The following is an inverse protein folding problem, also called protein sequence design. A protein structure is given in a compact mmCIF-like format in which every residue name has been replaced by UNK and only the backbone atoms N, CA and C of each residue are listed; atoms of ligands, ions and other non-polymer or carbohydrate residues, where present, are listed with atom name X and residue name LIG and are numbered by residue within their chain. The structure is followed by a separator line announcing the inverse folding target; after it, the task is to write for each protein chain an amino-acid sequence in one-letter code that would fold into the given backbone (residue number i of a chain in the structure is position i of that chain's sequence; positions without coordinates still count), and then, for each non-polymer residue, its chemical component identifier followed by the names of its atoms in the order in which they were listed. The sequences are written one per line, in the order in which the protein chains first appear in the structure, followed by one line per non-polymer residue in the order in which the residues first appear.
data_IF_550400897465
#
_entry.id   IF_550400897465
#
_cell.length_a   1.000
_cell.length_b   1.000
_cell.length_c   1.000
_cell.angle_alpha   90.00
_cell.angle_beta   90.00
_cell.angle_gamma   90.00
#
_symmetry.space_group_name_H-M   'P 1'
#
loop_
_entity.id
_entity.type
_entity.pdbx_description
1 polymer ?
#
# COMPACT_ATOMS: atom_id res chain seq x y z
N UNK A 1 -36.82 -27.91 -30.48
CA UNK A 1 -37.00 -27.18 -29.26
C UNK A 1 -36.07 -25.77 -29.47
N UNK A 2 -36.58 -24.96 -29.18
CA UNK A 2 -35.95 -23.83 -29.59
C UNK A 2 -35.50 -22.91 -28.63
N UNK A 3 -33.65 -22.93 -28.24
CA UNK A 3 -32.82 -22.81 -27.31
C UNK A 3 -32.94 -21.33 -27.41
N UNK A 4 -33.32 -20.48 -26.72
CA UNK A 4 -33.82 -18.64 -26.26
C UNK A 4 -32.67 -18.72 -25.91
N UNK A 5 -31.95 -17.25 -26.85
CA UNK A 5 -30.75 -16.88 -27.08
C UNK A 5 -29.86 -16.21 -26.13
N UNK A 6 -30.98 -15.56 -25.31
CA UNK A 6 -31.40 -15.25 -23.72
C UNK A 6 -31.15 -15.94 -22.50
N UNK A 7 -30.16 -16.29 -21.89
CA UNK A 7 -30.23 -16.82 -20.55
C UNK A 7 -30.59 -16.55 -19.41
N UNK A 8 -30.16 -15.14 -19.07
CA UNK A 8 -30.42 -14.62 -17.53
C UNK A 8 -30.36 -13.07 -17.57
N UNK A 9 -31.19 -12.48 -17.15
CA UNK A 9 -31.07 -11.08 -16.60
C UNK A 9 -30.11 -11.09 -15.89
N UNK A 10 -29.18 -9.70 -15.77
CA UNK A 10 -28.74 -9.22 -14.75
C UNK A 10 -29.23 -7.93 -14.19
N UNK A 11 -28.54 -7.46 -12.97
CA UNK A 11 -28.85 -6.10 -12.35
C UNK A 11 -27.51 -5.75 -12.01
N UNK A 12 -27.72 -4.02 -12.83
CA UNK A 12 -26.76 -3.19 -12.14
C UNK A 12 -26.68 -2.47 -10.72
N UNK A 13 -26.02 -1.68 -10.37
CA UNK A 13 -26.10 -1.08 -9.06
C UNK A 13 -27.42 0.04 -9.16
N UNK A 14 -27.90 0.59 -10.21
CA UNK A 14 -29.05 1.72 -10.45
C UNK A 14 -30.43 0.93 -10.68
N UNK A 15 -30.39 -0.56 -10.62
CA UNK A 15 -31.28 -1.29 -10.94
C UNK A 15 -32.26 -1.79 -9.45
N UNK A 16 -31.54 -1.27 -8.36
CA UNK A 16 -31.96 -1.66 -6.87
C UNK A 16 -31.48 -0.62 -6.27
N UNK A 17 -32.30 -0.96 -4.63
CA UNK A 17 -32.34 -0.41 -3.62
C UNK A 17 -32.05 -1.29 -2.73
N UNK A 18 -31.23 -0.53 -1.43
CA UNK A 18 -31.42 -1.66 0.14
C UNK A 18 -33.05 -0.93 0.75
N UNK A 19 -33.32 -2.21 1.10
CA UNK A 19 -34.67 -1.94 2.04
C UNK A 19 -33.84 -1.93 3.78
N UNK A 20 -34.55 -0.87 4.43
CA UNK A 20 -33.87 -0.43 5.53
C UNK A 20 -34.68 -1.60 6.40
N UNK A 21 -34.27 -1.77 7.04
CA UNK A 21 -34.07 -2.75 7.83
C UNK A 21 -33.93 -2.23 10.00
N UNK A 22 -34.76 -2.86 10.82
CA UNK A 22 -34.56 -2.60 12.08
C UNK A 22 -33.09 -2.72 12.50
N UNK A 23 -32.39 -1.56 13.13
CA UNK A 23 -31.01 -1.93 13.31
C UNK A 23 -31.14 -0.99 15.43
N UNK A 24 -30.75 -1.64 15.95
CA UNK A 24 -29.60 -1.23 17.09
C UNK A 24 -28.19 -0.72 17.00
N UNK A 25 -28.04 -1.06 16.19
CA UNK A 25 -26.02 -0.62 16.14
C UNK A 25 -26.39 0.71 15.50
N UNK A 26 -25.35 1.67 16.13
CA UNK A 26 -25.43 2.91 15.25
C UNK A 26 -24.62 2.91 14.63
N UNK A 27 -24.49 4.28 13.16
CA UNK A 27 -23.50 3.89 12.04
C UNK A 27 -22.06 3.86 12.55
N UNK A 28 -21.22 5.00 13.33
CA UNK A 28 -20.46 4.80 14.12
C UNK A 28 -19.95 3.76 14.99
N UNK A 29 -20.55 2.94 15.10
CA UNK A 29 -20.08 1.52 15.96
C UNK A 29 -20.00 0.21 14.87
N UNK A 30 -20.73 0.69 13.48
CA UNK A 30 -20.28 -0.35 12.51
C UNK A 30 -18.99 -0.91 12.06
N UNK A 31 -18.14 -2.77 12.40
CA UNK A 31 -17.50 -2.47 11.76
C UNK A 31 -17.28 -2.83 10.66
N UNK A 32 -16.45 -1.97 9.76
CA UNK A 32 -16.39 -2.08 8.08
C UNK A 32 -14.50 -2.67 7.73
N UNK A 33 -13.68 -3.45 8.60
CA UNK A 33 -12.99 -4.60 8.88
C UNK A 33 -13.25 -5.48 7.75
N UNK A 34 -12.95 -5.80 6.61
CA UNK A 34 -13.00 -6.75 5.45
C UNK A 34 -12.02 -7.31 5.07
N UNK A 35 -12.04 -8.52 4.18
CA UNK A 35 -10.75 -9.37 4.23
C UNK A 35 -10.66 -9.06 2.54
N UNK A 36 -9.07 -8.84 2.92
CA UNK A 36 -8.81 -8.26 0.95
C UNK A 36 -8.60 -10.04 0.28
N UNK A 37 -7.73 -10.80 1.05
CA UNK A 37 -7.83 -12.18 0.36
C UNK A 37 -7.43 -12.81 1.52
N UNK A 38 -7.10 -14.35 1.65
CA UNK A 38 -7.80 -15.66 2.49
C UNK A 38 -6.61 -14.97 3.86
N UNK A 39 -5.32 -14.09 3.61
CA UNK A 39 -4.43 -13.91 4.45
C UNK A 39 -3.93 -11.94 4.73
N UNK A 40 -4.93 -11.49 4.07
CA UNK A 40 -4.69 -10.16 4.29
C UNK A 40 -6.09 -9.66 4.51
N UNK A 41 -6.42 -9.03 5.88
CA UNK A 41 -7.31 -8.38 6.34
C UNK A 41 -6.66 -6.49 6.25
N UNK A 42 -8.05 -5.99 5.81
CA UNK A 42 -7.57 -4.47 5.59
C UNK A 42 -9.16 -3.35 6.44
N UNK A 43 -8.96 -2.75 7.01
CA UNK A 43 -10.11 -1.54 8.10
C UNK A 43 -10.43 -1.24 7.67
N UNK A 44 -10.67 -1.24 6.20
CA UNK A 44 -11.60 -0.01 5.66
C UNK A 44 -11.43 -1.14 4.15
N UNK A 45 -12.82 -1.44 3.17
CA UNK A 45 -13.54 -2.26 2.26
C UNK A 45 -12.83 -1.15 0.95
N UNK A 46 -11.96 -0.61 1.09
CA UNK A 46 -11.91 0.69 -0.20
C UNK A 46 -10.37 0.49 -0.55
N UNK A 47 -10.43 0.07 -2.10
CA UNK A 47 -8.87 -0.04 -2.52
C UNK A 47 -8.75 0.78 -3.83
N UNK A 48 -7.42 1.02 -4.28
CA UNK A 48 -7.51 1.56 -5.42
C UNK A 48 -7.06 1.06 -6.70
N UNK A 49 -7.43 1.33 -7.45
CA UNK A 49 -7.08 0.82 -9.37
C UNK A 49 -5.82 0.45 -8.99
N UNK A 50 -5.24 -0.45 -10.14
CA UNK A 50 -3.87 -1.13 -10.57
C UNK A 50 -3.80 -0.13 -12.02
N UNK A 51 -4.43 1.33 -12.22
CA UNK A 51 -4.27 2.47 -13.09
C UNK A 51 -2.96 3.18 -13.30
N UNK A 52 -2.03 3.37 -14.30
CA UNK A 52 -1.35 4.32 -13.72
C UNK A 52 -1.35 5.62 -13.48
N UNK A 53 -2.63 6.71 -13.75
CA UNK A 53 -3.00 7.47 -13.69
C UNK A 53 -3.45 7.54 -12.13
N UNK A 54 -3.84 6.28 -11.32
CA UNK A 54 -4.53 6.39 -9.90
C UNK A 54 -3.40 5.85 -9.25
N UNK A 55 -2.78 5.19 -9.39
CA UNK A 55 -1.60 4.83 -8.16
C UNK A 55 0.05 3.66 -8.06
N UNK A 56 0.50 4.93 -7.76
CA UNK A 56 1.87 4.61 -7.41
C UNK A 56 1.78 4.69 -5.90
N UNK A 57 3.40 4.61 -5.77
CA UNK A 57 3.22 4.59 -4.44
C UNK A 57 3.14 5.52 -3.52
N UNK A 58 2.85 6.77 -3.75
CA UNK A 58 2.06 7.86 -3.29
C UNK A 58 0.73 7.94 -2.63
N UNK A 59 0.11 7.09 -3.43
CA UNK A 59 -1.36 6.90 -3.30
C UNK A 59 -1.51 5.08 -2.58
N UNK A 60 -0.75 4.59 -3.05
CA UNK A 60 -0.62 3.48 -2.04
C UNK A 60 -0.15 3.29 -0.16
N UNK A 61 0.71 4.63 -0.51
CA UNK A 61 0.27 4.75 1.03
C UNK A 61 -0.62 5.32 1.85
N UNK A 62 -0.85 6.54 1.22
CA UNK A 62 -1.90 7.20 1.66
C UNK A 62 -3.66 6.25 2.01
N UNK A 63 -3.58 5.20 0.79
CA UNK A 63 -4.71 4.46 1.36
C UNK A 63 -3.99 3.47 1.78
N UNK A 64 -3.23 2.91 2.56
CA UNK A 64 -2.90 2.06 3.58
C UNK A 64 -2.73 2.60 4.84
N UNK A 65 -2.83 4.21 5.09
CA UNK A 65 -2.74 5.12 6.24
C UNK A 65 -4.27 5.50 6.75
N UNK A 66 -5.59 5.31 5.56
CA UNK A 66 -6.42 5.27 6.08
C UNK A 66 -7.51 3.90 6.27
N UNK A 67 -6.40 2.80 6.43
CA UNK A 67 -6.67 1.70 6.40
C UNK A 67 -7.37 0.61 5.10
N UNK A 68 -7.11 1.19 4.34
CA UNK A 68 -7.38 0.51 3.09
C UNK A 68 -6.09 -0.07 2.18
N UNK A 69 -6.28 -0.29 1.02
CA UNK A 69 -4.92 -0.93 0.04
C UNK A 69 -4.65 -0.64 -1.39
N UNK A 70 -3.62 -0.21 -1.41
CA UNK A 70 -3.79 0.29 -3.13
C UNK A 70 -2.64 -0.69 -3.97
N UNK A 71 -3.46 -0.90 -4.84
CA UNK A 71 -2.78 -1.89 -5.79
C UNK A 71 -1.66 -1.12 -6.56
N UNK A 72 -0.38 -1.51 -7.08
CA UNK A 72 0.41 -0.40 -7.95
C UNK A 72 -0.05 -1.09 -9.33
N UNK A 73 0.18 0.06 -10.34
CA UNK A 73 -0.17 -0.36 -11.53
C UNK A 73 1.29 -1.21 -12.10
N UNK A 74 1.19 -1.75 -13.69
CA UNK A 74 1.69 -2.70 -14.45
C UNK A 74 2.60 -1.86 -15.41
N UNK A 75 1.98 -0.70 -15.94
CA UNK A 75 2.53 0.24 -16.87
C UNK A 75 3.98 0.72 -16.26
N UNK A 76 5.14 0.12 -16.04
CA UNK A 76 6.40 0.40 -16.08
C UNK A 76 7.21 -0.88 -15.89
N UNK A 77 8.70 -0.74 -15.84
CA UNK A 77 9.53 -1.85 -16.16
C UNK A 77 9.31 -2.74 -14.61
N UNK A 78 9.75 -4.21 -14.87
CA UNK A 78 9.59 -4.57 -13.31
C UNK A 78 10.67 -4.40 -11.98
N UNK A 79 11.59 -3.26 -12.40
CA UNK A 79 12.68 -2.88 -11.36
C UNK A 79 11.83 -1.27 -10.74
N UNK A 80 11.48 -0.63 -12.20
CA UNK A 80 10.51 0.37 -11.12
C UNK A 80 9.39 0.16 -10.13
N UNK A 81 8.41 -0.69 -10.56
CA UNK A 81 7.45 -0.89 -9.56
C UNK A 81 7.99 -2.21 -8.17
N UNK A 82 8.63 -2.79 -8.63
CA UNK A 82 9.74 -2.93 -7.37
C UNK A 82 10.53 -1.67 -6.45
N UNK A 83 10.72 -0.38 -7.21
CA UNK A 83 11.20 0.31 -6.50
C UNK A 83 9.81 1.64 -5.52
N UNK A 84 8.85 1.38 -6.11
CA UNK A 84 7.56 1.85 -5.64
C UNK A 84 7.02 0.69 -4.71
N UNK A 85 6.89 -0.58 -4.81
CA UNK A 85 6.98 -1.55 -3.53
C UNK A 85 7.58 -0.92 -2.28
N UNK A 86 9.17 -0.88 -2.60
CA UNK A 86 9.78 -0.19 -1.87
C UNK A 86 9.87 0.83 -0.95
N UNK A 87 9.32 1.64 -1.51
CA UNK A 87 9.19 3.46 -1.18
C UNK A 87 7.63 2.79 -0.27
N UNK A 88 6.44 2.20 -0.70
CA UNK A 88 5.27 2.32 0.48
C UNK A 88 5.47 1.08 1.60
N UNK A 89 6.80 0.08 1.22
CA UNK A 89 7.18 -0.28 2.42
C UNK A 89 7.74 -0.04 3.58
N UNK A 90 8.57 0.94 3.30
CA UNK A 90 9.76 1.86 3.64
C UNK A 90 8.35 3.07 4.57
N UNK A 91 7.56 3.65 4.13
CA UNK A 91 6.76 4.73 4.69
C UNK A 91 6.88 4.69 5.85
N UNK A 92 6.37 3.86 6.75
CA UNK A 92 5.85 3.42 7.89
C UNK A 92 6.75 2.29 9.18
N UNK A 93 7.58 2.13 8.39
CA UNK A 93 8.38 0.57 9.46
C UNK A 93 8.81 2.05 10.95
N UNK A 94 8.05 0.91 11.82
CA UNK A 94 8.34 1.93 12.84
C UNK A 94 10.13 0.98 13.45
N UNK A 95 9.95 -0.05 12.71
CA UNK A 95 11.45 -0.77 12.47
C UNK A 95 12.01 -0.78 11.30
N UNK A 96 13.24 -0.29 10.62
CA UNK A 96 13.76 -0.77 9.40
C UNK A 96 14.62 -2.37 9.05
N UNK A 97 13.86 -2.94 8.57
CA UNK A 97 14.58 -3.66 8.09
C UNK A 97 15.77 -3.47 7.05
N UNK A 98 16.49 -4.01 6.96
CA UNK A 98 17.64 -3.55 6.21
C UNK A 98 17.66 -1.87 5.63
N UNK A 99 18.40 -1.24 7.01
CA UNK A 99 18.65 -0.17 7.17
C UNK A 99 19.72 0.35 5.71
N UNK A 100 19.66 1.55 5.51
CA UNK A 100 20.49 2.09 4.67
C UNK A 100 21.82 2.60 5.81
N UNK A 101 22.52 1.54 5.37
CA UNK A 101 23.90 1.92 6.11
C UNK A 101 24.89 2.49 5.60
N UNK A 102 25.64 3.54 6.30
CA UNK A 102 27.41 3.89 5.93
C UNK A 102 28.45 3.40 6.64
N UNK A 103 29.77 3.28 5.90
CA UNK A 103 30.93 2.96 6.55
C UNK A 103 31.41 4.52 7.26
N UNK A 104 31.98 4.14 7.86
CA UNK A 104 32.96 5.35 9.11
C UNK A 104 33.93 5.90 8.04
N UNK A 105 34.47 5.66 6.91
CA UNK A 105 35.19 6.05 5.91
C UNK A 105 34.79 6.79 5.03
N UNK A 106 33.43 6.99 4.76
CA UNK A 106 32.60 7.93 3.64
C UNK A 106 32.49 9.06 4.20
N UNK A 107 32.38 10.42 3.59
CA UNK A 107 32.63 11.71 3.80
C UNK A 107 31.08 11.98 4.07
N UNK A 108 31.15 13.11 5.05
CA UNK A 108 29.72 13.64 5.18
C UNK A 108 28.81 13.89 4.03
N UNK A 109 29.19 14.76 3.03
CA UNK A 109 28.97 14.93 1.83
C UNK A 109 28.24 13.70 1.58
N UNK A 110 28.32 12.56 1.04
CA UNK A 110 28.25 11.41 0.92
C UNK A 110 26.81 10.68 1.62
N UNK A 111 27.31 11.29 3.25
CA UNK A 111 25.78 11.02 3.90
C UNK A 111 24.69 12.01 4.04
N UNK A 112 24.82 12.99 3.94
CA UNK A 112 23.57 13.95 3.23
C UNK A 112 23.32 13.94 1.77
N UNK A 113 23.95 13.46 0.78
CA UNK A 113 23.38 12.84 -0.69
C UNK A 113 22.30 11.67 0.08
N UNK A 114 22.72 10.78 0.36
CA UNK A 114 22.03 9.70 1.22
C UNK A 114 20.78 9.92 1.50
N UNK A 115 20.70 10.90 2.73
CA UNK A 115 19.54 11.43 3.57
C UNK A 115 18.58 12.28 2.41
N UNK A 116 19.22 12.59 1.57
CA UNK A 116 18.01 13.69 0.98
C UNK A 116 17.70 12.48 -0.53
N UNK A 117 18.43 11.54 -0.88
CA UNK A 117 17.98 10.60 -1.68
C UNK A 117 16.36 9.80 -1.38
N UNK A 118 17.21 9.07 -0.36
CA UNK A 118 16.02 8.29 0.94
C UNK A 118 15.36 8.94 1.67
N UNK A 119 15.13 10.59 1.60
CA UNK A 119 14.74 11.39 2.56
C UNK A 119 14.33 10.80 4.16
N UNK A 120 15.76 10.56 4.54
CA UNK A 120 15.83 10.03 6.08
C UNK A 120 16.62 11.01 6.81
N UNK A 121 15.80 10.91 8.22
CA UNK A 121 16.93 11.72 9.31
C UNK A 121 18.03 11.76 9.75
N UNK A 122 18.62 10.72 9.25
CA UNK A 122 19.44 9.63 10.17
C UNK A 122 20.12 8.56 9.14
N UNK A 123 21.36 7.93 9.30
CA UNK A 123 21.96 6.78 8.83
C UNK A 123 22.94 6.18 9.89
N UNK A 124 22.82 4.99 9.82
CA UNK A 124 23.45 3.97 10.77
C UNK A 124 24.83 4.12 10.27
N UNK A 125 25.86 4.34 11.11
CA UNK A 125 27.53 4.01 10.73
C UNK A 125 27.74 2.40 11.32
N UNK A 126 28.27 1.37 9.60
CA UNK A 126 28.77 0.39 10.56
C UNK A 126 29.90 0.18 10.32
N UNK A 127 30.78 -1.01 10.90
CA UNK A 127 32.17 -1.68 10.45
C UNK A 127 32.47 -2.31 9.84
N UNK A 128 33.48 -2.72 9.12
CA UNK A 128 33.57 -4.10 7.94
C UNK A 128 33.00 -5.22 8.74
N UNK A 129 32.81 -5.58 10.01
CA UNK A 129 32.01 -6.48 10.76
C UNK A 129 30.55 -6.42 10.47
N UNK A 130 29.80 -4.83 9.87
CA UNK A 130 28.70 -5.47 9.94
C UNK A 130 28.16 -4.92 11.29
N UNK A 131 28.72 -4.45 12.29
CA UNK A 131 28.77 -4.13 13.68
C UNK A 131 28.20 -2.18 13.63
N UNK A 132 27.36 -1.97 14.35
CA UNK A 132 26.69 -0.63 14.25
C UNK A 132 27.55 0.13 15.49
N UNK A 133 28.78 1.30 14.95
CA UNK A 133 29.48 1.62 15.53
C UNK A 133 28.67 3.49 15.93
N UNK A 134 28.04 4.21 15.26
CA UNK A 134 27.31 5.04 15.41
C UNK A 134 26.11 5.86 14.40
#
# INVERSE_FOLDING_TARGET
MSTSKILLEGLTYDDVLLVPAYSEVLPREVNIQSKFTKNISINTPVISAAMDTVTESSMAIAMASEGGIGILHKNMTIAQQASEVKKVKRSESGMIIDPITLTKDKDVAYAKSLMKKYKIGGIPVIDDASELIG
#
